data_IF_582159091075
#
_entry.id   IF_582159091075
#
_cell.length_a   1.000
_cell.length_b   1.000
_cell.length_c   1.000
_cell.angle_alpha   90.00
_cell.angle_beta   90.00
_cell.angle_gamma   90.00
#
_symmetry.space_group_name_H-M   'P 1'
#
loop_
_entity.id
_entity.type
_entity.pdbx_description
1 polymer ?
#
# COMPACT_ATOMS: atom_id res chain seq x y z
N UNK A 1 -5.13 -1.90 26.32
CA UNK A 1 -3.40 -1.28 26.43
C UNK A 1 -2.04 -1.76 26.80
N UNK A 2 -2.32 -2.78 27.61
CA UNK A 2 -1.37 -3.79 28.46
C UNK A 2 -0.73 -4.55 27.61
N UNK A 3 -0.76 -5.43 26.48
CA UNK A 3 -0.18 -6.11 26.04
C UNK A 3 0.77 -5.11 24.56
N UNK A 4 0.61 -3.49 24.09
CA UNK A 4 1.14 -3.17 23.59
C UNK A 4 2.63 -3.04 24.19
N UNK A 5 2.54 -2.44 25.83
CA UNK A 5 3.35 -1.62 26.05
C UNK A 5 4.34 -2.63 26.71
N UNK A 6 3.92 -4.42 27.04
CA UNK A 6 4.70 -5.83 27.08
C UNK A 6 5.61 -5.94 26.08
N UNK A 7 4.87 -5.72 24.30
CA UNK A 7 5.36 -6.00 23.47
C UNK A 7 6.73 -4.86 23.27
N UNK A 8 6.24 -3.66 23.31
CA UNK A 8 7.27 -2.58 23.11
C UNK A 8 8.50 -3.12 24.14
N UNK A 9 8.26 -2.88 25.44
CA UNK A 9 9.35 -3.49 26.26
C UNK A 9 10.23 -4.62 25.85
N UNK A 10 9.22 -5.72 25.57
CA UNK A 10 9.94 -7.03 24.78
C UNK A 10 11.45 -6.72 23.98
N UNK A 11 10.81 -5.94 22.69
CA UNK A 11 11.69 -5.60 21.60
C UNK A 11 12.39 -4.74 21.78
N UNK A 12 12.35 -3.51 22.93
CA UNK A 12 13.48 -2.64 23.19
C UNK A 12 14.40 -3.34 23.90
N UNK A 13 14.19 -4.46 24.76
CA UNK A 13 15.50 -4.89 26.09
C UNK A 13 16.58 -4.45 25.39
N UNK A 14 17.72 -3.69 26.10
CA UNK A 14 18.90 -3.71 25.51
C UNK A 14 19.16 -5.27 25.54
N UNK A 15 20.18 -5.94 24.83
CA UNK A 15 21.18 -6.78 24.76
C UNK A 15 22.65 -5.66 24.99
N UNK A 16 23.68 -6.64 25.57
CA UNK A 16 24.91 -5.87 25.83
C UNK A 16 25.92 -6.73 25.15
N UNK A 17 25.64 -7.24 24.20
CA UNK A 17 26.80 -7.40 23.49
C UNK A 17 26.47 -7.66 22.03
N UNK A 18 25.57 -6.48 21.96
CA UNK A 18 25.04 -5.65 20.52
C UNK A 18 26.07 -4.96 20.43
N UNK A 19 27.03 -5.21 18.74
CA UNK A 19 27.56 -3.94 18.18
C UNK A 19 26.46 -2.69 17.59
N UNK A 20 27.08 -1.75 17.19
CA UNK A 20 26.34 -0.61 16.70
C UNK A 20 25.75 -0.81 15.61
N UNK A 21 26.20 -1.44 14.19
CA UNK A 21 25.70 -1.93 13.29
C UNK A 21 24.42 -2.99 13.54
N UNK A 22 24.35 -3.74 14.73
CA UNK A 22 23.47 -4.80 14.62
C UNK A 22 22.38 -3.70 15.56
N UNK A 23 22.28 -3.08 16.30
CA UNK A 23 21.32 -1.73 16.95
C UNK A 23 20.93 -0.98 15.86
N UNK A 24 21.28 -0.83 14.52
CA UNK A 24 20.90 0.07 13.08
C UNK A 24 20.02 -0.62 12.53
N UNK A 25 20.61 -2.08 12.02
CA UNK A 25 19.64 -2.91 11.63
C UNK A 25 17.91 -3.27 12.25
N UNK A 26 18.20 -3.78 13.38
CA UNK A 26 16.99 -4.34 14.18
C UNK A 26 16.09 -3.32 14.96
N UNK A 27 16.77 -2.06 15.08
CA UNK A 27 15.78 -1.12 16.16
C UNK A 27 15.65 -0.30 14.88
N UNK A 28 16.71 0.65 14.40
CA UNK A 28 16.20 1.75 13.54
C UNK A 28 16.01 0.96 12.02
N UNK A 29 16.32 0.28 11.82
CA UNK A 29 15.55 0.36 10.37
C UNK A 29 14.19 -0.81 10.42
N UNK A 30 13.98 -1.38 11.23
CA UNK A 30 12.32 -1.84 11.65
C UNK A 30 11.67 -0.98 12.26
N UNK A 31 12.07 0.29 13.03
CA UNK A 31 11.11 1.24 13.36
C UNK A 31 10.99 1.82 12.29
N UNK A 32 11.80 2.49 11.30
CA UNK A 32 11.65 3.43 9.66
C UNK A 32 10.38 2.29 9.33
N UNK A 33 10.50 0.91 9.17
CA UNK A 33 9.77 0.18 8.25
C UNK A 33 8.34 0.51 8.93
N UNK A 34 8.52 0.24 10.37
CA UNK A 34 7.08 0.40 10.87
C UNK A 34 5.98 1.59 10.51
N UNK A 35 6.73 2.48 10.45
CA UNK A 35 6.30 3.76 10.59
C UNK A 35 6.21 4.41 9.23
N UNK A 36 6.89 4.06 8.36
CA UNK A 36 6.36 4.17 7.01
C UNK A 36 4.93 3.25 6.71
N UNK A 37 4.74 2.10 7.02
CA UNK A 37 3.70 1.29 7.19
C UNK A 37 2.72 1.85 7.82
N UNK A 38 2.81 2.31 8.47
CA UNK A 38 1.67 3.15 9.35
C UNK A 38 1.47 4.09 8.44
N UNK A 39 1.83 4.93 7.98
CA UNK A 39 1.53 6.62 7.15
C UNK A 39 1.45 6.24 5.87
N UNK A 40 1.64 4.76 5.29
CA UNK A 40 0.96 4.50 4.21
C UNK A 40 -0.43 4.10 4.23
N UNK A 41 -0.66 2.87 5.60
CA UNK A 41 -2.00 2.32 5.69
C UNK A 41 -2.63 3.73 6.53
N UNK A 42 -2.59 4.99 6.80
CA UNK A 42 -3.19 5.96 7.11
C UNK A 42 -3.57 6.32 5.74
N UNK A 43 -3.15 6.82 5.30
CA UNK A 43 -3.44 6.98 3.99
C UNK A 43 -4.64 6.23 3.11
N UNK A 44 -4.30 5.38 3.05
CA UNK A 44 -5.25 4.20 2.84
C UNK A 44 -6.36 4.08 3.15
N UNK A 45 -6.45 4.27 4.38
CA UNK A 45 -8.22 4.15 5.49
C UNK A 45 -8.53 5.60 5.78
N UNK A 46 -7.78 6.90 5.57
CA UNK A 46 -8.60 7.70 6.20
C UNK A 46 -8.58 8.43 4.50
N UNK A 47 -8.11 8.36 3.42
CA UNK A 47 -7.93 9.51 2.28
C UNK A 47 -8.61 9.17 0.72
N UNK A 48 -8.23 9.12 0.15
CA UNK A 48 -8.88 8.70 -1.51
C UNK A 48 -7.08 8.00 -2.28
N UNK A 49 -6.91 6.69 -2.35
CA UNK A 49 -5.58 6.26 -2.16
C UNK A 49 -5.52 6.33 -3.91
N UNK A 50 -6.49 6.62 -4.55
CA UNK A 50 -6.74 6.93 -6.20
C UNK A 50 -7.40 7.78 -6.48
N UNK A 51 -7.26 8.69 -7.74
CA UNK A 51 -8.33 9.42 -8.14
C UNK A 51 -8.37 9.26 -9.48
N UNK A 52 -9.56 9.13 -9.80
CA UNK A 52 -10.38 8.21 -11.64
C UNK A 52 -10.62 9.60 -11.71
N UNK A 53 -10.00 9.86 -13.69
CA UNK A 53 -10.89 10.38 -14.67
C UNK A 53 -12.19 9.74 -14.77
N UNK A 54 -13.14 10.07 -14.34
CA UNK A 54 -14.64 9.76 -14.76
C UNK A 54 -15.47 11.02 -15.58
N UNK A 55 -16.80 10.71 -16.21
CA UNK A 55 -17.41 11.31 -16.83
C UNK A 55 -17.79 12.51 -16.36
N UNK A 56 -18.42 13.78 -16.71
CA UNK A 56 -18.85 14.98 -16.03
C UNK A 56 -19.95 14.61 -15.27
N UNK A 57 -20.84 13.33 -16.13
CA UNK A 57 -22.48 12.72 -15.28
C UNK A 57 -22.75 11.96 -14.39
N UNK A 58 -21.23 12.28 -13.74
CA UNK A 58 -21.39 10.90 -12.44
C UNK A 58 -21.28 12.18 -11.50
N UNK A 59 -22.39 11.46 -10.69
CA UNK A 59 -22.12 12.51 -9.29
C UNK A 59 -21.32 11.77 -8.29
N UNK A 60 -21.05 12.74 -7.34
CA UNK A 60 -19.73 12.00 -6.00
C UNK A 60 -19.89 10.86 -5.79
N UNK A 61 -21.19 10.65 -5.30
CA UNK A 61 -21.23 9.15 -4.68
C UNK A 61 -21.10 7.90 -5.82
N UNK A 62 -20.78 8.28 -7.63
CA UNK A 62 -20.43 7.36 -8.36
C UNK A 62 -18.85 7.61 -8.77
N UNK A 63 -18.13 8.71 -8.33
CA UNK A 63 -16.74 8.99 -8.29
C UNK A 63 -15.92 8.12 -7.39
N UNK A 64 -16.44 8.32 -5.93
CA UNK A 64 -15.85 7.22 -4.89
C UNK A 64 -16.14 5.91 -4.92
N UNK A 65 -17.52 5.48 -5.93
CA UNK A 65 -17.55 3.83 -6.35
C UNK A 65 -16.45 3.41 -7.27
N UNK A 66 -15.85 4.08 -8.32
CA UNK A 66 -15.21 3.49 -9.13
C UNK A 66 -14.09 4.01 -8.95
N UNK A 67 -13.65 4.95 -7.87
CA UNK A 67 -12.30 5.08 -7.22
C UNK A 67 -11.96 3.68 -6.70
N UNK A 68 -12.44 3.11 -5.74
CA UNK A 68 -12.68 2.31 -4.71
C UNK A 68 -12.86 1.06 -5.84
N UNK A 69 -13.71 0.25 -6.83
CA UNK A 69 -13.52 -0.66 -7.71
C UNK A 69 -12.13 -0.35 -8.27
N UNK A 70 -11.78 0.73 -9.16
CA UNK A 70 -10.17 0.76 -9.43
C UNK A 70 -9.41 0.73 -8.83
N UNK A 71 -9.16 0.88 -7.01
CA UNK A 71 -8.14 0.67 -6.20
C UNK A 71 -7.99 -1.07 -6.10
N UNK A 72 -9.01 -2.02 -5.90
CA UNK A 72 -9.66 -2.98 -5.47
C UNK A 72 -9.05 -3.96 -6.77
N UNK A 73 -9.63 -3.96 -7.97
CA UNK A 73 -9.22 -4.32 -9.21
C UNK A 73 -7.73 -3.66 -9.71
N UNK A 74 -7.32 -5.13 -10.26
CA UNK A 74 -5.53 -4.78 -10.55
C UNK A 74 -6.00 -3.60 -11.93
N UNK A 75 -5.63 -2.39 -12.21
CA UNK A 75 -5.04 -1.68 -13.47
C UNK A 75 -3.83 -2.15 -14.28
N UNK A 76 -4.09 -1.74 -15.56
CA UNK A 76 -2.53 -1.68 -16.49
C UNK A 76 -2.35 -0.40 -16.71
N UNK A 77 -1.03 -0.68 -17.26
CA UNK A 77 -0.57 0.50 -18.04
C UNK A 77 -0.30 0.31 -19.88
N UNK A 78 -0.57 1.66 -20.49
CA UNK A 78 -0.36 1.46 -21.69
C UNK A 78 0.36 2.58 -21.97
N UNK A 79 1.10 2.95 -22.83
CA UNK A 79 2.01 4.53 -23.59
C UNK A 79 0.40 4.80 -24.01
N UNK A 80 0.77 5.94 -23.91
CA UNK A 80 -0.34 7.42 -25.10
C UNK A 80 -0.17 7.42 -26.41
N UNK A 81 0.74 6.83 -27.47
CA UNK A 81 1.07 6.51 -28.65
C UNK A 81 0.10 5.01 -29.17
N UNK A 82 -0.03 4.03 -28.12
CA UNK A 82 -0.54 2.55 -28.21
C UNK A 82 -1.89 2.66 -28.24
N UNK A 83 -2.75 1.97 -29.13
CA UNK A 83 -4.31 1.64 -28.89
C UNK A 83 -4.39 0.69 -27.69
N UNK A 84 -5.57 1.11 -27.14
CA UNK A 84 -5.92 0.27 -26.10
C UNK A 84 -6.29 -1.25 -26.14
N UNK A 85 -5.30 -2.09 -25.68
CA UNK A 85 -5.23 -3.45 -26.14
C UNK A 85 -6.85 -4.23 -25.78
N UNK A 86 -8.02 -5.04 -27.11
CA UNK A 86 -8.69 -5.08 -26.79
C UNK A 86 -9.22 -6.48 -26.60
N UNK A 87 -7.92 -7.31 -26.44
CA UNK A 87 -8.27 -8.58 -25.80
C UNK A 87 -7.44 -8.73 -24.16
N UNK A 88 -8.43 -9.60 -23.49
CA UNK A 88 -8.43 -9.75 -22.16
C UNK A 88 -7.10 -10.46 -22.12
N UNK A 89 -6.59 -11.24 -22.21
CA UNK A 89 -5.45 -11.82 -22.47
C UNK A 89 -4.11 -10.89 -22.33
N UNK A 90 -4.12 -9.86 -23.10
CA UNK A 90 -2.61 -8.83 -23.77
C UNK A 90 -3.24 -7.75 -22.03
N UNK A 91 -4.32 -7.38 -21.65
CA UNK A 91 -4.67 -6.98 -20.83
C UNK A 91 -3.59 -7.10 -19.26
N UNK A 92 -3.92 -9.03 -19.61
CA UNK A 92 -3.42 -9.18 -18.02
C UNK A 92 -2.26 -9.50 -17.98
N UNK A 93 -1.55 -9.26 -19.03
CA UNK A 93 0.43 -9.34 -19.33
C UNK A 93 0.72 -8.27 -18.51
N UNK A 94 -0.06 -6.91 -18.99
CA UNK A 94 0.09 -5.59 -18.34
C UNK A 94 -0.60 -5.23 -17.34
N UNK A 95 -1.09 -6.18 -16.23
CA UNK A 95 -1.58 -5.42 -15.14
C UNK A 95 -0.25 -4.96 -14.11
N UNK A 96 -1.19 -4.40 -13.15
CA UNK A 96 -0.15 -3.74 -11.80
C UNK A 96 -0.51 -4.28 -10.84
N UNK A 97 0.10 -5.08 -10.17
CA UNK A 97 -0.58 -5.54 -8.76
C UNK A 97 0.60 -5.14 -7.50
N UNK A 98 0.97 -4.09 -7.58
CA UNK A 98 1.67 -3.65 -6.14
C UNK A 98 0.79 -2.90 -5.27
N UNK A 99 -0.43 -2.44 -5.54
CA UNK A 99 -1.23 -1.96 -4.23
C UNK A 99 -1.99 -2.69 -3.37
N UNK A 100 -2.04 -4.55 -4.11
CA UNK A 100 -2.74 -5.07 -3.31
C UNK A 100 -1.46 -5.62 -2.59
N UNK A 101 -1.74 -4.82 -1.02
CA UNK A 101 -1.01 -6.30 0.28
C UNK A 101 -1.64 -7.54 -0.25
N UNK A 102 -0.80 -8.37 -0.77
CA UNK A 102 -1.06 -10.25 -0.27
C UNK A 102 -1.93 -10.75 1.14
N UNK A 103 -2.62 -9.50 1.42
CA UNK A 103 -3.15 -10.51 3.23
C UNK A 103 -4.02 -11.31 3.06
N UNK A 104 -4.61 -11.30 1.78
CA UNK A 104 -5.89 -12.12 1.96
C UNK A 104 -5.81 -12.66 0.28
N UNK A 105 -4.58 -13.42 0.48
CA UNK A 105 -4.95 -14.80 -1.28
C UNK A 105 -4.37 -16.12 -0.86
#
# INVERSE_FOLDING_TARGET
MGKLEEFLKSTYKPRYEEDSVDRLNYRRTSAILVFAAALISAKSYVGEPIQCWVPAHFTDGWEEYVENYCFVENTYWVKMENELPNSVAERQKLQLSYYQVSILR
#
